data_IF_813678143774
#
_entry.id   IF_813678143774
#
_cell.length_a   1.000
_cell.length_b   1.000
_cell.length_c   1.000
_cell.angle_alpha   90.00
_cell.angle_beta   90.00
_cell.angle_gamma   90.00
#
_symmetry.space_group_name_H-M   'P 1'
#
loop_
_entity.id
_entity.type
_entity.pdbx_description
1 polymer ?
#
# COMPACT_ATOMS: atom_id res chain seq x y z
N UNK A 1 -14.36 26.96 16.76
CA UNK A 1 -15.36 25.67 16.05
C UNK A 1 -14.46 24.94 14.84
N UNK A 2 -14.71 25.65 14.00
CA UNK A 2 -13.15 25.20 13.04
C UNK A 2 -12.00 24.54 13.18
N UNK A 3 -11.19 24.63 13.41
CA UNK A 3 -10.10 23.93 14.62
C UNK A 3 -10.35 23.00 15.06
N UNK A 4 -11.13 22.66 15.77
CA UNK A 4 -11.54 21.25 16.44
C UNK A 4 -12.07 20.19 15.02
N UNK A 5 -12.65 21.04 14.69
CA UNK A 5 -13.01 19.99 13.28
C UNK A 5 -12.04 19.32 12.35
N UNK A 6 -10.76 20.46 11.70
CA UNK A 6 -9.34 19.80 11.74
C UNK A 6 -8.57 18.73 12.71
N UNK A 7 -8.69 19.39 13.95
CA UNK A 7 -8.20 18.09 15.08
C UNK A 7 -8.41 16.92 14.81
N UNK A 8 -10.33 16.97 14.47
CA UNK A 8 -10.68 15.36 14.63
C UNK A 8 -9.89 14.87 12.93
N UNK A 9 -9.74 15.62 12.09
CA UNK A 9 -9.51 14.85 11.09
C UNK A 9 -8.10 14.47 11.15
N UNK A 10 -7.03 15.40 12.00
CA UNK A 10 -5.33 14.88 12.32
C UNK A 10 -5.86 13.82 13.39
N UNK A 11 -7.02 13.55 14.26
CA UNK A 11 -6.89 12.01 14.59
C UNK A 11 -7.14 11.09 14.10
N UNK A 12 -8.24 11.08 12.88
CA UNK A 12 -8.21 10.18 12.24
C UNK A 12 -6.87 9.65 11.38
N UNK A 13 -6.26 10.47 10.90
CA UNK A 13 -4.64 10.33 10.56
C UNK A 13 -3.82 9.83 11.62
N UNK A 14 -3.46 10.20 12.79
CA UNK A 14 -2.89 9.50 13.62
C UNK A 14 -3.17 8.19 13.99
N UNK A 15 -4.30 7.98 14.13
CA UNK A 15 -5.11 6.60 14.81
C UNK A 15 -4.74 5.43 13.32
N UNK A 16 -4.76 6.06 12.07
CA UNK A 16 -4.56 5.52 10.96
C UNK A 16 -3.07 5.13 10.90
N UNK A 17 -2.20 6.09 11.43
CA UNK A 17 -0.61 5.77 11.42
C UNK A 17 -0.07 4.90 12.61
N UNK A 18 -0.70 5.10 14.01
CA UNK A 18 -0.50 3.82 15.18
C UNK A 18 -1.27 2.51 14.65
N UNK A 19 -1.79 2.35 13.24
CA UNK A 19 -2.30 0.75 13.38
C UNK A 19 -3.35 0.11 13.56
N UNK A 20 -4.33 1.07 14.42
CA UNK A 20 -6.03 1.06 14.79
C UNK A 20 -6.49 0.41 13.91
N UNK A 21 -8.18 0.02 14.12
CA UNK A 21 -8.97 -0.73 13.21
C UNK A 21 -9.08 0.37 11.12
N UNK A 22 -8.30 -0.08 10.79
CA UNK A 22 -8.43 1.12 9.42
C UNK A 22 -10.21 1.24 8.93
N UNK A 23 -10.88 -0.46 8.78
CA UNK A 23 -12.23 -0.59 8.36
C UNK A 23 -12.87 0.58 9.53
N UNK A 24 -12.70 0.43 10.43
CA UNK A 24 -13.55 1.68 11.72
C UNK A 24 -13.19 2.83 11.52
N UNK A 25 -12.03 3.43 10.95
CA UNK A 25 -11.57 4.42 11.11
C UNK A 25 -12.27 5.35 9.92
N UNK A 26 -12.59 4.02 8.58
CA UNK A 26 -12.92 4.79 7.13
C UNK A 26 -14.46 4.61 7.61
N UNK A 27 -14.86 4.08 8.58
CA UNK A 27 -16.77 4.21 8.82
C UNK A 27 -16.72 5.44 9.43
N UNK A 28 -15.53 5.55 10.41
CA UNK A 28 -16.03 7.06 11.57
C UNK A 28 -15.82 8.28 10.71
N UNK A 29 -14.51 8.06 9.61
CA UNK A 29 -14.64 9.43 8.67
C UNK A 29 -16.15 9.64 7.94
N UNK A 30 -16.23 8.76 7.50
CA UNK A 30 -17.38 8.71 6.82
C UNK A 30 -18.54 9.50 7.25
N UNK A 31 -18.41 8.82 8.55
CA UNK A 31 -19.68 9.82 9.17
C UNK A 31 -19.94 11.18 9.89
N UNK A 32 -17.98 11.47 9.96
CA UNK A 32 -17.68 12.60 10.22
C UNK A 32 -17.85 13.63 8.99
N UNK A 33 -18.03 12.95 8.08
CA UNK A 33 -17.91 13.75 6.67
C UNK A 33 -19.11 13.73 6.01
N UNK A 34 -20.25 13.41 6.97
CA UNK A 34 -21.32 13.89 6.16
C UNK A 34 -22.29 14.66 6.77
N UNK A 35 -21.77 15.41 8.14
CA UNK A 35 -21.50 16.75 8.74
C UNK A 35 -21.05 18.09 8.50
N UNK A 36 -19.99 17.89 7.63
CA UNK A 36 -18.95 18.90 6.60
C UNK A 36 -19.96 19.71 6.00
N UNK A 37 -19.92 21.50 5.96
CA UNK A 37 -21.05 21.94 5.57
C UNK A 37 -20.13 22.06 4.16
N UNK A 38 -20.90 22.51 2.99
CA UNK A 38 -20.62 22.32 1.50
C UNK A 38 -19.79 23.74 1.14
N UNK A 39 -19.34 25.19 2.08
CA UNK A 39 -18.86 25.94 2.33
C UNK A 39 -16.91 25.67 2.98
N UNK A 40 -17.35 24.29 3.64
CA UNK A 40 -15.56 23.89 4.46
C UNK A 40 -15.15 23.30 3.36
N UNK A 41 -14.51 23.62 2.01
CA UNK A 41 -14.05 22.91 0.78
C UNK A 41 -12.76 22.53 1.38
N UNK A 42 -11.95 23.09 2.13
CA UNK A 42 -10.67 22.45 2.39
C UNK A 42 -10.88 21.56 3.81
N UNK A 43 -11.69 21.27 4.07
CA UNK A 43 -11.76 20.15 4.94
C UNK A 43 -12.47 19.03 4.90
N UNK A 44 -13.26 19.31 3.38
CA UNK A 44 -13.92 18.54 2.50
C UNK A 44 -12.96 17.68 1.79
N UNK A 45 -11.72 18.40 1.42
CA UNK A 45 -10.53 17.76 0.25
C UNK A 45 -9.75 17.28 1.17
N UNK A 46 -9.57 17.17 2.92
CA UNK A 46 -8.81 16.72 3.35
C UNK A 46 -9.35 15.38 4.03
N UNK A 47 -10.69 15.43 4.30
CA UNK A 47 -11.67 14.28 4.57
C UNK A 47 -11.43 13.00 3.50
N UNK A 48 -11.79 13.80 1.99
CA UNK A 48 -11.12 13.09 1.02
C UNK A 48 -9.70 12.85 0.43
N UNK A 49 -8.80 13.46 0.45
CA UNK A 49 -7.33 12.71 0.56
C UNK A 49 -7.01 11.23 1.65
N UNK A 50 -8.16 11.68 3.08
CA UNK A 50 -7.55 10.83 3.96
C UNK A 50 -8.27 9.09 3.87
N UNK A 51 -9.64 9.53 2.93
CA UNK A 51 -10.29 8.48 2.64
C UNK A 51 -9.46 7.69 1.66
N UNK A 52 -8.89 8.27 0.69
CA UNK A 52 -8.20 7.93 -0.16
C UNK A 52 -6.69 6.93 0.19
N UNK A 53 -6.24 7.98 1.30
CA UNK A 53 -5.14 6.73 1.97
C UNK A 53 -5.75 6.09 2.69
N UNK A 54 -6.74 5.52 3.17
CA UNK A 54 -7.28 4.56 3.69
C UNK A 54 -7.86 3.43 2.86
N UNK A 55 -8.10 3.50 1.84
CA UNK A 55 -8.48 2.71 0.62
C UNK A 55 -7.63 2.36 0.01
N UNK A 56 -6.62 2.79 -0.04
CA UNK A 56 -5.42 2.28 -0.60
C UNK A 56 -4.82 1.01 0.47
N UNK A 57 -4.67 1.73 1.62
CA UNK A 57 -4.08 0.80 2.86
C UNK A 57 -4.94 -0.39 2.80
N UNK A 58 -6.17 -0.35 2.81
CA UNK A 58 -7.10 -1.79 2.72
C UNK A 58 -7.12 -2.47 1.61
N UNK A 59 -6.54 -1.71 0.26
CA UNK A 59 -6.44 -2.28 -1.09
C UNK A 59 -7.63 -2.08 -2.02
N UNK A 60 -8.55 -1.54 -0.94
CA UNK A 60 -10.19 -1.31 -1.57
C UNK A 60 -10.11 -0.11 -2.63
N UNK A 61 -9.53 -0.52 -3.82
CA UNK A 61 -8.85 0.70 -5.23
C UNK A 61 -10.25 1.31 -6.00
N UNK A 62 -11.40 0.45 -5.36
CA UNK A 62 -12.48 0.66 -6.56
C UNK A 62 -13.73 2.03 -6.35
N UNK A 63 -13.64 2.65 -5.08
CA UNK A 63 -13.75 3.61 -3.98
C UNK A 63 -12.77 4.76 -4.95
N UNK A 64 -11.52 4.68 -4.95
CA UNK A 64 -10.69 6.02 -4.51
C UNK A 64 -11.25 6.91 -6.46
N UNK A 65 -11.51 6.70 -7.54
CA UNK A 65 -12.24 7.68 -8.40
C UNK A 65 -12.86 8.39 -8.05
N UNK A 66 -14.01 8.04 -6.91
CA UNK A 66 -15.11 8.85 -6.19
C UNK A 66 -14.47 10.12 -5.62
N UNK A 67 -13.77 9.86 -4.62
CA UNK A 67 -13.15 10.95 -4.07
C UNK A 67 -11.69 11.57 -4.83
N UNK A 68 -11.54 11.45 -5.90
CA UNK A 68 -10.62 12.05 -6.82
C UNK A 68 -11.52 13.61 -7.25
N UNK A 69 -12.75 12.45 -8.17
CA UNK A 69 -13.76 13.14 -8.75
C UNK A 69 -13.92 14.96 -7.51
N UNK A 70 -14.40 13.99 -6.63
CA UNK A 70 -14.59 15.29 -5.67
C UNK A 70 -13.17 15.93 -4.92
N UNK A 71 -12.14 16.02 -5.06
CA UNK A 71 -10.96 16.95 -4.75
C UNK A 71 -11.00 17.54 -6.14
N UNK A 72 -10.48 17.06 -7.22
CA UNK A 72 -10.42 17.68 -8.18
C UNK A 72 -11.35 18.96 -8.25
N UNK A 73 -12.91 18.77 -8.24
CA UNK A 73 -13.97 19.40 -8.33
C UNK A 73 -13.97 21.27 -6.95
N UNK A 74 -13.65 20.31 -5.79
CA UNK A 74 -12.87 21.42 -4.79
C UNK A 74 -11.92 21.98 -5.31
N UNK A 75 -10.86 21.85 -6.00
CA UNK A 75 -9.81 22.26 -6.19
C UNK A 75 -9.88 23.42 -6.70
N UNK A 76 -10.81 23.21 -8.02
CA UNK A 76 -11.44 23.73 -9.28
C UNK A 76 -11.70 25.37 -8.68
N UNK A 77 -12.63 25.29 -7.31
CA UNK A 77 -13.43 26.41 -6.65
C UNK A 77 -12.68 26.58 -5.70
N UNK A 78 -11.32 26.57 -5.20
CA UNK A 78 -10.56 27.41 -4.56
C UNK A 78 -9.81 28.19 -5.13
N UNK A 79 -9.44 29.48 -4.58
CA UNK A 79 -8.74 30.52 -5.10
C UNK A 79 -7.07 30.03 -5.04
N UNK A 80 -6.28 30.70 -6.02
CA UNK A 80 -5.25 30.50 -6.15
C UNK A 80 -4.00 30.67 -4.54
N UNK A 81 -3.55 30.45 -3.83
CA UNK A 81 -3.00 30.37 -2.80
C UNK A 81 -1.74 28.81 -2.82
N UNK A 82 -1.13 29.41 -1.60
CA UNK A 82 0.01 27.98 -0.99
C UNK A 82 -0.54 26.90 -0.61
N UNK A 83 -1.75 27.02 0.06
CA UNK A 83 -3.01 26.16 0.32
C UNK A 83 -3.37 24.49 -0.73
N UNK A 84 -3.93 25.69 -2.11
CA UNK A 84 -4.12 25.10 -3.28
C UNK A 84 -2.93 23.77 -3.53
N UNK A 85 -1.97 24.49 -3.86
CA UNK A 85 -0.30 23.92 -4.32
C UNK A 85 -0.39 22.40 -3.02
N UNK A 86 -0.15 23.20 -1.72
CA UNK A 86 -0.29 21.78 -0.97
C UNK A 86 -1.48 20.44 -1.18
N UNK A 87 -2.47 20.94 -1.42
CA UNK A 87 -3.50 19.99 -1.71
C UNK A 87 -3.13 19.71 -3.65
N UNK A 88 -3.21 20.22 -4.14
CA UNK A 88 -2.41 19.55 -4.98
C UNK A 88 -1.60 18.69 -5.14
N UNK A 89 -0.76 18.91 -4.54
CA UNK A 89 0.84 17.86 -4.57
C UNK A 89 0.18 16.50 -3.42
N UNK A 90 -0.29 17.07 -2.60
CA UNK A 90 -0.79 15.31 -2.05
C UNK A 90 -1.73 15.14 -2.83
N UNK A 91 -2.71 15.41 -3.50
CA UNK A 91 -3.98 14.72 -4.37
C UNK A 91 -2.93 14.31 -5.88
N UNK A 92 -1.75 14.75 -6.46
CA UNK A 92 -1.04 14.20 -7.43
C UNK A 92 -0.44 12.66 -7.24
N UNK A 93 0.24 13.15 -5.66
CA UNK A 93 1.06 11.76 -5.26
C UNK A 93 0.41 10.67 -4.76
N UNK A 94 -1.50 10.99 -4.12
CA UNK A 94 -2.13 10.00 -4.12
C UNK A 94 -2.54 9.35 -5.37
N UNK A 95 -3.09 10.16 -6.49
CA UNK A 95 -3.09 9.76 -7.62
C UNK A 95 -2.15 8.96 -8.16
N UNK A 96 -1.12 9.09 -7.73
CA UNK A 96 -0.10 8.42 -8.65
C UNK A 96 0.27 6.71 -8.02
N UNK A 97 0.06 6.82 -6.85
CA UNK A 97 -0.37 5.55 -6.45
C UNK A 97 -1.30 4.31 -6.29
N UNK A 98 -2.54 5.21 -6.92
CA UNK A 98 -3.60 4.40 -7.44
C UNK A 98 -3.34 3.83 -8.71
N UNK A 99 -2.26 5.05 -9.78
CA UNK A 99 -1.89 4.47 -10.83
C UNK A 99 -1.36 2.90 -10.60
N UNK A 100 -0.28 3.20 -10.06
CA UNK A 100 0.59 1.77 -9.50
C UNK A 100 -0.70 0.97 -9.13
N UNK A 101 -1.23 1.02 -8.26
CA UNK A 101 -2.08 -0.16 -7.75
C UNK A 101 -2.79 -0.72 -8.89
N UNK A 102 -3.26 -0.20 -9.67
CA UNK A 102 -4.18 -0.06 -11.15
C UNK A 102 -3.18 -0.49 -12.22
N UNK A 103 -1.52 -0.66 -11.95
CA UNK A 103 -0.88 -0.97 -12.96
C UNK A 103 -0.53 0.00 -14.08
N UNK A 104 -0.66 1.02 -13.99
CA UNK A 104 -0.79 1.70 -15.05
C UNK A 104 0.58 2.48 -15.01
N UNK A 105 1.73 1.75 -14.88
CA UNK A 105 3.21 2.21 -14.60
C UNK A 105 3.62 3.22 -15.33
N UNK A 106 3.20 3.35 -16.42
CA UNK A 106 3.91 4.37 -17.17
C UNK A 106 3.47 5.95 -16.79
N UNK A 107 2.58 5.73 -16.74
CA UNK A 107 1.72 7.31 -15.78
C UNK A 107 2.13 7.41 -14.33
N UNK A 108 2.05 6.07 -13.68
CA UNK A 108 2.79 6.30 -12.65
C UNK A 108 4.22 6.90 -12.06
N UNK A 109 5.15 6.39 -12.98
CA UNK A 109 6.29 6.82 -12.82
C UNK A 109 6.90 8.21 -13.75
N UNK A 110 5.69 9.05 -14.68
CA UNK A 110 5.57 10.23 -15.14
C UNK A 110 5.06 11.11 -13.63
N UNK A 111 3.86 10.59 -12.97
CA UNK A 111 3.96 11.66 -12.16
C UNK A 111 4.76 11.72 -11.07
N UNK A 112 5.26 10.45 -10.27
CA UNK A 112 6.24 10.53 -9.39
C UNK A 112 7.37 10.91 -9.78
N UNK A 113 8.18 10.74 -11.19
CA UNK A 113 9.48 11.69 -11.17
C UNK A 113 9.06 13.24 -11.29
N UNK A 114 7.67 13.65 -11.44
CA UNK A 114 7.21 15.03 -12.22
C UNK A 114 7.29 15.46 -10.26
N UNK A 115 6.62 14.92 -9.67
CA UNK A 115 6.70 15.32 -7.94
C UNK A 115 8.27 15.33 -7.55
N UNK A 116 9.05 14.83 -7.84
CA UNK A 116 10.45 14.33 -7.44
C UNK A 116 10.92 15.74 -7.54
N UNK A 117 10.82 16.00 -9.10
CA UNK A 117 11.79 16.99 -9.53
C UNK A 117 10.70 18.84 -8.76
N UNK A 118 10.11 18.68 -7.97
CA UNK A 118 9.68 19.71 -7.33
C UNK A 118 10.88 20.37 -6.44
N UNK A 119 11.14 21.66 -6.47
CA UNK A 119 12.17 22.28 -5.84
C UNK A 119 11.69 22.71 -4.45
N UNK A 120 10.79 22.57 -4.28
CA UNK A 120 10.38 23.17 -2.64
C UNK A 120 9.82 21.85 -2.13
N UNK A 121 10.25 20.26 -2.68
CA UNK A 121 9.85 18.85 -2.30
C UNK A 121 10.92 18.55 -0.84
N UNK A 122 12.02 19.59 -0.92
CA UNK A 122 13.55 19.55 0.34
C UNK A 122 12.77 19.94 1.34
N UNK A 123 12.01 20.91 1.36
CA UNK A 123 10.69 21.11 2.97
C UNK A 123 10.21 20.22 3.07
N UNK A 124 9.87 19.19 2.73
CA UNK A 124 8.88 17.73 2.73
C UNK A 124 9.60 16.77 2.74
N UNK A 125 10.84 16.59 3.46
CA UNK A 125 11.64 15.09 3.05
C UNK A 125 10.70 13.66 3.61
N UNK A 126 9.85 13.97 4.40
CA UNK A 126 8.81 12.43 4.87
C UNK A 126 8.46 12.17 3.33
N UNK A 127 7.59 13.26 2.59
CA UNK A 127 7.05 13.00 1.25
C UNK A 127 7.79 12.30 -0.01
N UNK A 128 9.50 13.31 0.65
CA UNK A 128 10.40 12.73 -0.43
C UNK A 128 10.35 11.04 -0.12
N UNK A 129 10.36 10.53 1.24
CA UNK A 129 10.99 9.29 1.06
C UNK A 129 9.45 8.64 0.91
N UNK A 130 8.10 9.15 0.76
CA UNK A 130 7.04 8.41 0.47
C UNK A 130 6.88 8.44 -1.39
N UNK A 131 7.73 9.53 -1.97
CA UNK A 131 8.06 9.33 -3.03
C UNK A 131 8.85 7.64 -3.61
N UNK A 132 10.07 7.93 -2.76
CA UNK A 132 11.20 6.47 -3.20
C UNK A 132 10.77 5.46 -2.41
N UNK A 133 9.70 5.21 -1.69
CA UNK A 133 8.72 3.98 -1.59
C UNK A 133 8.01 3.52 -2.20
N UNK A 134 7.28 4.61 -2.97
CA UNK A 134 6.69 3.71 -4.06
C UNK A 134 7.06 3.79 -5.20
N UNK A 135 8.50 4.39 -5.66
CA UNK A 135 9.17 4.63 -6.96
C UNK A 135 9.31 3.03 -6.36
N UNK A 136 10.15 2.50 -5.33
CA UNK A 136 10.50 0.78 -5.02
C UNK A 136 9.61 0.41 -5.39
N UNK A 137 8.12 -0.03 -4.88
CA UNK A 137 7.22 -0.74 -4.47
C UNK A 137 6.89 -1.20 -6.50
N UNK A 138 7.06 -0.03 -7.31
CA UNK A 138 6.16 -0.25 -8.39
C UNK A 138 7.77 -0.97 -9.21
N UNK A 139 8.62 -1.68 -8.35
CA UNK A 139 9.56 -2.36 -9.11
C UNK A 139 9.76 -3.85 -8.51
N UNK A 140 8.78 -3.79 -7.47
CA UNK A 140 8.87 -5.13 -6.92
C UNK A 140 8.72 -6.45 -7.90
N UNK A 141 7.98 -6.49 -8.74
CA UNK A 141 7.75 -7.46 -9.07
C UNK A 141 9.07 -7.48 -10.85
N UNK A 142 9.75 -6.70 -10.71
CA UNK A 142 10.10 -6.53 -12.39
C UNK A 142 11.72 -6.14 -12.29
N UNK A 143 12.50 -5.42 -11.35
CA UNK A 143 13.36 -5.42 -10.83
C UNK A 143 14.27 -4.89 -9.70
N UNK A 144 14.61 -5.57 -9.26
CA UNK A 144 15.34 -6.06 -8.00
C UNK A 144 16.05 -4.89 -7.83
N UNK A 145 17.09 -4.56 -8.35
CA UNK A 145 18.16 -3.35 -7.70
C UNK A 145 17.28 -2.07 -8.34
N UNK A 146 16.69 -1.79 -8.92
CA UNK A 146 15.96 -0.47 -8.83
C UNK A 146 14.71 -0.04 -7.68
N UNK A 147 14.28 -1.56 -7.46
CA UNK A 147 13.36 -1.44 -6.02
C UNK A 147 13.88 -1.65 -5.27
N UNK A 148 15.60 -1.85 -4.55
CA UNK A 148 16.24 -1.84 -3.43
C UNK A 148 16.72 -0.71 -3.14
N UNK A 149 17.06 0.18 -4.34
CA UNK A 149 17.22 1.25 -4.07
C UNK A 149 16.69 2.14 -3.86
N UNK A 150 15.59 2.21 -4.26
CA UNK A 150 14.75 2.92 -3.97
C UNK A 150 13.77 2.57 -2.47
N UNK A 151 13.67 1.70 -2.62
CA UNK A 151 12.95 1.13 -0.81
C UNK A 151 14.19 1.59 0.34
N UNK A 152 15.68 1.29 -0.47
CA UNK A 152 16.29 1.56 1.11
C UNK A 152 16.43 3.13 1.18
N UNK A 153 16.37 3.81 0.47
CA UNK A 153 16.74 5.83 0.03
C UNK A 153 14.99 5.58 0.85
N UNK A 154 13.99 5.19 0.99
CA UNK A 154 12.84 5.74 1.55
C UNK A 154 12.86 5.21 3.38
N UNK A 155 13.71 4.22 3.38
CA UNK A 155 13.69 3.72 4.81
C UNK A 155 14.81 4.56 5.56
N UNK A 156 15.63 5.01 4.90
CA UNK A 156 17.00 5.38 5.31
C UNK A 156 16.11 7.13 5.46
N UNK A 157 15.37 8.19 5.09
CA UNK A 157 14.65 9.35 4.96
C UNK A 157 13.53 8.83 6.14
N UNK A 158 12.95 8.00 6.57
CA UNK A 158 11.92 7.60 7.61
C UNK A 158 12.93 7.57 8.47
N UNK A 159 13.88 6.68 8.41
CA UNK A 159 14.11 6.40 9.63
C UNK A 159 14.85 7.89 10.57
N UNK A 160 15.33 8.56 9.46
CA UNK A 160 16.05 9.91 9.93
C UNK A 160 15.04 10.92 10.51
N UNK A 161 13.53 10.97 9.99
CA UNK A 161 12.64 11.58 10.37
C UNK A 161 11.52 11.00 11.43
N UNK A 162 11.94 9.82 12.00
CA UNK A 162 11.25 8.88 13.21
C UNK A 162 10.09 9.07 12.51
N UNK A 163 9.53 8.38 11.10
CA UNK A 163 8.30 7.82 10.72
C UNK A 163 8.13 6.49 10.76
N UNK A 164 7.89 5.87 12.35
CA UNK A 164 7.72 4.89 12.33
C UNK A 164 6.92 4.06 11.36
N UNK A 165 6.01 4.25 10.86
CA UNK A 165 4.23 3.39 10.29
C UNK A 165 5.19 3.48 9.15
N UNK A 166 5.50 4.50 8.38
CA UNK A 166 6.67 4.64 6.51
C UNK A 166 7.88 3.59 7.20
N UNK A 167 8.64 4.20 7.74
CA UNK A 167 9.81 2.84 8.22
C UNK A 167 9.22 1.43 8.05
N UNK A 168 8.13 0.63 8.94
CA UNK A 168 7.61 -0.83 9.14
C UNK A 168 7.22 -0.99 7.27
N UNK A 169 7.33 -0.23 6.67
CA UNK A 169 6.61 -0.01 5.68
C UNK A 169 7.27 -0.62 4.78
N UNK A 170 8.74 0.51 4.38
CA UNK A 170 9.68 0.24 3.52
C UNK A 170 10.06 -0.73 4.20
N UNK A 171 10.26 -1.27 5.16
CA UNK A 171 11.67 -2.43 5.44
C UNK A 171 10.43 -3.96 5.68
N UNK A 172 9.28 -4.19 5.38
CA UNK A 172 8.09 -4.96 4.82
C UNK A 172 8.38 -5.29 3.70
N UNK A 173 8.12 -4.07 2.75
CA UNK A 173 8.55 -4.32 1.52
C UNK A 173 9.83 -4.55 0.39
N UNK A 174 11.16 -4.31 1.45
CA UNK A 174 12.58 -4.83 1.41
C UNK A 174 12.41 -6.08 1.86
N UNK A 175 11.81 -6.86 2.94
CA UNK A 175 11.33 -8.13 3.58
C UNK A 175 11.07 -9.12 1.78
N UNK A 176 9.63 -7.96 1.28
CA UNK A 176 8.89 -8.90 0.69
C UNK A 176 9.65 -9.41 -0.93
N UNK A 177 10.68 -7.89 -0.88
CA UNK A 177 11.75 -8.21 -2.09
C UNK A 177 12.71 -9.07 -1.99
N UNK A 178 12.96 -9.21 -1.10
CA UNK A 178 14.71 -10.07 -0.79
C UNK A 178 14.20 -11.82 -1.11
N UNK A 179 12.99 -11.95 -0.36
CA UNK A 179 12.48 -13.02 -0.42
C UNK A 179 11.67 -13.95 -1.64
N UNK A 180 11.34 -13.03 -2.13
CA UNK A 180 10.35 -13.51 -3.10
C UNK A 180 11.29 -13.19 -4.74
N UNK A 181 12.64 -12.60 -4.86
CA UNK A 181 13.59 -12.87 -5.08
C UNK A 181 14.54 -13.48 -4.75
N UNK A 182 14.88 -14.47 -3.68
CA UNK A 182 14.97 -15.17 -3.40
C UNK A 182 16.97 -14.35 -3.16
N UNK A 183 17.01 -13.12 -2.98
CA UNK A 183 18.27 -12.42 -3.08
C UNK A 183 18.50 -11.81 -1.92
N UNK A 184 20.12 -11.64 -1.06
CA UNK A 184 20.07 -10.66 0.32
C UNK A 184 19.44 -11.31 1.25
N UNK A 185 19.34 -12.58 1.15
CA UNK A 185 18.55 -13.30 2.29
C UNK A 185 19.08 -13.02 3.55
N UNK A 186 20.41 -13.07 3.64
CA UNK A 186 21.83 -12.77 5.23
C UNK A 186 20.90 -11.65 5.24
N UNK A 187 20.68 -10.27 4.58
CA UNK A 187 20.19 -9.36 5.07
C UNK A 187 18.87 -9.22 5.82
N UNK A 188 18.12 -10.05 5.88
CA UNK A 188 16.96 -9.87 6.68
C UNK A 188 17.37 -9.97 8.21
N UNK A 189 16.38 -9.18 8.62
CA UNK A 189 16.13 -9.06 10.43
C UNK A 189 14.79 -9.97 10.97
N UNK A 190 15.28 -11.13 11.24
CA UNK A 190 14.10 -12.13 11.00
C UNK A 190 13.25 -11.72 12.79
N UNK A 191 13.95 -10.46 13.54
CA UNK A 191 13.13 -10.07 14.63
C UNK A 191 12.32 -8.68 14.32
N UNK A 192 12.29 -8.02 12.96
CA UNK A 192 11.14 -7.42 12.76
C UNK A 192 10.90 -7.88 11.36
N UNK A 193 10.75 -9.19 10.99
CA UNK A 193 10.20 -9.75 10.08
C UNK A 193 8.52 -10.00 10.43
N UNK A 194 7.60 -9.57 9.47
CA UNK A 194 6.30 -9.55 9.55
C UNK A 194 5.94 -10.78 9.49
N UNK A 195 5.07 -11.55 9.85
CA UNK A 195 4.36 -13.43 9.91
C UNK A 195 3.85 -13.40 8.24
N UNK A 196 3.50 -12.65 7.75
CA UNK A 196 3.21 -13.20 6.69
C UNK A 196 4.39 -12.80 5.28
N UNK A 197 5.32 -11.88 5.34
CA UNK A 197 6.65 -12.46 4.50
C UNK A 197 7.31 -13.79 5.26
N UNK A 198 7.28 -14.00 6.93
CA UNK A 198 7.91 -15.13 7.49
C UNK A 198 6.74 -16.19 6.77
N UNK A 199 5.64 -16.39 6.40
CA UNK A 199 5.14 -17.42 5.53
C UNK A 199 5.49 -17.88 4.53
N UNK A 200 5.83 -16.43 3.72
CA UNK A 200 6.63 -16.58 2.44
C UNK A 200 7.64 -16.90 2.56
N UNK A 201 8.86 -16.40 3.48
CA UNK A 201 9.72 -17.59 3.67
C UNK A 201 10.05 -19.01 3.77
N UNK A 202 9.37 -19.21 4.77
CA UNK A 202 9.11 -20.43 4.29
C UNK A 202 8.52 -21.44 3.25
N UNK A 203 7.83 -20.95 3.08
CA UNK A 203 7.33 -21.48 1.37
C UNK A 203 8.12 -21.84 0.30
N UNK A 204 9.35 -20.63 0.24
CA UNK A 204 10.65 -20.73 -0.42
C UNK A 204 11.38 -22.00 0.16
N UNK A 205 11.66 -21.92 1.53
CA UNK A 205 12.05 -22.62 1.58
C UNK A 205 11.60 -24.58 1.37
N UNK A 206 10.34 -25.06 0.82
CA UNK A 206 9.19 -26.04 1.12
C UNK A 206 9.50 -26.28 2.20
N UNK A 207 9.28 -25.52 3.24
CA UNK A 207 8.69 -25.64 4.89
C UNK A 207 7.18 -25.61 4.73
N UNK A 208 6.24 -25.91 4.04
CA UNK A 208 4.34 -25.74 3.76
C UNK A 208 4.24 -25.53 5.30
N UNK A 209 4.46 -26.69 6.06
CA UNK A 209 3.83 -26.87 7.36
C UNK A 209 3.56 -25.60 8.38
N UNK A 210 5.15 -25.46 8.19
CA UNK A 210 5.11 -23.96 9.14
C UNK A 210 4.23 -22.90 8.44
N UNK A 211 4.43 -22.68 7.01
CA UNK A 211 4.18 -21.69 6.95
C UNK A 211 2.06 -21.32 6.63
N UNK A 212 1.71 -22.50 6.77
CA UNK A 212 0.69 -22.64 7.08
C UNK A 212 -0.17 -22.50 8.35
N UNK A 213 0.88 -23.16 9.07
CA UNK A 213 0.84 -22.45 10.73
C UNK A 213 0.46 -20.92 11.14
N UNK A 214 1.56 -20.20 10.66
CA UNK A 214 1.57 -18.93 10.65
C UNK A 214 0.14 -18.38 9.56
N UNK A 215 -0.28 -18.62 8.85
CA UNK A 215 -1.18 -17.97 8.40
C UNK A 215 -2.39 -18.39 8.42
N UNK A 216 -2.63 -19.79 9.23
CA UNK A 216 -3.91 -20.00 9.82
C UNK A 216 -3.93 -19.05 11.88
N UNK A 217 -2.78 -18.90 11.86
CA UNK A 217 -2.93 -17.45 12.65
C UNK A 217 -3.08 -16.22 12.80
N UNK A 218 -2.98 -16.02 11.87
CA UNK A 218 -2.99 -14.42 10.88
C UNK A 218 -4.58 -14.64 10.91
N UNK A 219 -4.78 -15.53 9.95
CA UNK A 219 -6.82 -15.75 9.85
C UNK A 219 -7.32 -15.29 10.98
N UNK A 220 -6.72 -16.59 12.30
CA UNK A 220 -8.04 -16.49 13.32
C UNK A 220 -7.66 -14.99 13.88
N UNK A 221 -6.74 -14.07 14.74
CA UNK A 221 -6.23 -13.07 14.76
C UNK A 221 -7.01 -11.95 14.24
N UNK A 222 -6.90 -11.93 12.66
CA UNK A 222 -7.31 -10.82 11.59
C UNK A 222 -9.09 -10.90 11.56
N UNK A 223 -9.55 -12.66 11.68
CA UNK A 223 -10.99 -12.94 11.50
C UNK A 223 -10.91 -13.35 9.34
N UNK A 224 -10.11 -12.34 9.07
CA UNK A 224 -9.55 -12.89 7.66
C UNK A 224 -8.22 -12.66 6.85
N UNK A 225 -8.12 -13.16 5.93
CA UNK A 225 -6.09 -13.10 5.36
C UNK A 225 -7.51 -11.99 4.41
N UNK A 226 -5.71 -11.17 3.78
CA UNK A 226 -5.74 -10.29 3.19
C UNK A 226 -5.38 -11.05 1.36
N UNK A 227 -5.64 -10.42 0.34
CA UNK A 227 -5.75 -11.14 -1.39
C UNK A 227 -4.24 -12.08 -0.93
N UNK A 228 -3.24 -11.05 -0.68
CA UNK A 228 -2.07 -11.57 -0.79
C UNK A 228 -1.40 -12.43 0.10
N UNK A 229 -2.26 -12.29 0.86
CA UNK A 229 -1.93 -13.49 2.26
C UNK A 229 -2.55 -14.91 2.05
N UNK A 230 -3.70 -14.86 1.41
CA UNK A 230 -4.54 -15.76 0.61
C UNK A 230 -3.93 -16.40 -0.65
N UNK A 231 -2.73 -15.87 -1.25
CA UNK A 231 -2.20 -16.37 -2.17
C UNK A 231 -1.10 -16.73 -1.53
N UNK A 232 -0.36 -16.60 -0.55
CA UNK A 232 0.60 -17.33 0.18
C UNK A 232 0.16 -18.78 0.85
N UNK A 233 -1.14 -18.71 1.08
CA UNK A 233 -1.52 -20.09 1.81
C UNK A 233 -2.09 -21.08 0.60
N UNK A 234 -2.39 -20.96 -0.60
CA UNK A 234 -2.81 -21.60 -2.41
C UNK A 234 -1.75 -21.69 -2.28
N UNK A 235 -0.61 -21.66 -2.11
CA UNK A 235 0.88 -21.46 -2.32
C UNK A 235 1.56 -22.78 -1.69
N UNK A 236 1.43 -22.53 0.09
CA UNK A 236 1.74 -23.12 1.07
C UNK A 236 1.13 -24.84 1.04
N UNK A 237 -0.03 -24.70 0.67
CA UNK A 237 -1.06 -25.79 0.59
C UNK A 237 -1.19 -26.71 -1.26
N UNK A 238 -0.40 -25.96 -1.91
CA UNK A 238 -0.79 -25.89 -3.12
C UNK A 238 -2.00 -26.04 -4.14
N UNK A 239 -2.68 -24.89 -3.29
CA UNK A 239 -4.24 -25.37 -3.31
C UNK A 239 -4.22 -24.02 -4.51
N UNK A 240 -4.61 -24.19 -5.87
CA UNK A 240 -5.06 -23.66 -7.43
C UNK A 240 -6.07 -23.00 -6.93
N UNK A 241 -7.00 -23.18 -6.42
CA UNK A 241 -8.32 -22.58 -6.08
C UNK A 241 -8.13 -21.65 -4.76
N UNK A 242 -7.85 -21.43 -4.08
CA UNK A 242 -7.44 -20.58 -3.03
C UNK A 242 -6.29 -19.13 -3.89
N UNK A 243 -5.36 -19.60 -4.91
CA UNK A 243 -4.94 -18.72 -5.56
C UNK A 243 -5.74 -17.97 -6.38
N UNK A 244 -6.51 -18.72 -6.93
CA UNK A 244 -7.54 -18.24 -7.73
C UNK A 244 -8.49 -16.90 -7.06
N UNK A 245 -8.81 -17.57 -6.02
CA UNK A 245 -9.43 -16.48 -4.93
C UNK A 245 -8.72 -15.27 -4.89
N UNK A 246 -7.49 -15.53 -4.77
CA UNK A 246 -7.18 -14.39 -4.36
C UNK A 246 -6.69 -13.39 -5.41
N UNK A 247 -6.24 -14.09 -6.97
CA UNK A 247 -6.37 -13.61 -8.04
C UNK A 247 -8.04 -12.70 -7.79
N UNK A 248 -9.24 -13.88 -8.00
CA UNK A 248 -10.84 -12.69 -7.75
C UNK A 248 -10.88 -11.20 -6.93
N UNK A 249 -10.02 -11.45 -5.64
CA UNK A 249 -9.78 -10.21 -5.07
C UNK A 249 -9.52 -9.47 -5.32
N UNK A 250 -7.76 -9.63 -5.43
CA UNK A 250 -7.37 -8.44 -5.88
C UNK A 250 -8.03 -7.63 -7.03
N UNK A 251 -8.78 -8.67 -8.20
CA UNK A 251 -9.81 -7.67 -9.39
C UNK A 251 -10.74 -7.42 -8.81
N UNK A 252 -11.67 -7.58 -7.66
CA UNK A 252 -13.33 -7.46 -7.35
C UNK A 252 -12.16 -5.86 -6.76
N UNK A 253 -11.02 -5.73 -6.09
CA UNK A 253 -11.01 -4.18 -5.30
C UNK A 253 -10.14 -3.40 -6.24
N UNK A 254 -9.59 -3.53 -7.41
CA UNK A 254 -9.14 -2.85 -8.59
C UNK A 254 -8.03 -3.22 -8.24
N UNK A 255 -7.08 -4.12 -7.82
CA UNK A 255 -5.77 -4.10 -7.06
C UNK A 255 -4.89 -4.63 -8.55
N UNK A 256 -4.49 -4.25 -9.98
CA UNK A 256 -4.03 -5.16 -10.83
C UNK A 256 -2.45 -5.73 -10.85
N UNK A 257 -1.86 -4.22 -9.98
CA UNK A 257 -0.55 -4.63 -9.82
C UNK A 257 0.00 -5.95 -8.82
N UNK A 258 -0.78 -6.28 -7.77
CA UNK A 258 -0.14 -7.57 -7.56
C UNK A 258 -1.46 -8.80 -8.17
N UNK A 259 -2.31 -8.42 -8.84
CA UNK A 259 -2.79 -9.69 -9.41
C UNK A 259 -1.63 -10.53 -10.16
N UNK A 260 -0.50 -9.80 -11.16
CA UNK A 260 0.80 -10.42 -11.39
C UNK A 260 1.47 -11.00 -10.91
N UNK A 261 1.61 -11.01 -9.61
CA UNK A 261 1.98 -12.09 -8.61
C UNK A 261 1.53 -12.96 -8.51
N UNK A 262 0.18 -12.57 -7.84
CA UNK A 262 -0.66 -14.00 -7.76
C UNK A 262 -1.20 -14.85 -9.08
N UNK A 263 -0.75 -14.50 -10.22
CA UNK A 263 -0.97 -15.11 -11.66
C UNK A 263 0.64 -16.01 -11.84
N UNK A 264 1.56 -15.34 -11.21
CA UNK A 264 2.79 -15.83 -11.51
C UNK A 264 2.83 -17.26 -10.30
N UNK A 265 2.66 -17.11 -9.50
CA UNK A 265 2.05 -18.34 -8.10
C UNK A 265 1.56 -19.22 -8.70
N UNK A 266 -0.16 -19.04 -9.33
CA UNK A 266 -0.98 -19.92 -9.88
C UNK A 266 0.05 -20.87 -10.98
N UNK A 267 1.06 -20.38 -11.60
CA UNK A 267 1.83 -21.01 -12.64
C UNK A 267 3.05 -21.38 -12.20
N UNK A 268 3.68 -21.02 -10.64
CA UNK A 268 4.18 -22.38 -10.27
C UNK A 268 4.17 -23.65 -9.69
N UNK A 269 2.91 -23.31 -8.98
CA UNK A 269 2.05 -24.15 -7.94
C UNK A 269 1.53 -25.21 -9.12
N UNK A 270 0.85 -24.80 -10.02
CA UNK A 270 0.47 -25.53 -11.50
C UNK A 270 1.79 -26.50 -12.15
N UNK A 271 2.67 -25.75 -12.09
CA UNK A 271 4.06 -26.63 -12.79
C UNK A 271 4.14 -27.72 -11.53
N UNK A 272 4.44 -27.33 -10.31
CA UNK A 272 5.03 -28.33 -9.54
C UNK A 272 3.76 -29.23 -9.16
N UNK A 273 2.42 -29.33 -9.10
CA UNK A 273 1.71 -30.60 -8.89
C UNK A 273 1.37 -30.96 -10.60
N UNK A 274 1.86 -30.76 -11.84
CA UNK A 274 2.35 -31.65 -12.97
C UNK A 274 3.74 -32.40 -12.61
N UNK A 275 4.43 -32.02 -11.95
CA UNK A 275 5.48 -32.48 -11.66
C UNK A 275 5.46 -34.05 -10.91
N UNK A 276 4.77 -33.59 -9.86
CA UNK A 276 4.18 -34.32 -9.01
C UNK A 276 3.17 -35.54 -9.13
N UNK A 277 2.33 -35.81 -10.35
CA UNK A 277 1.96 -36.63 -11.05
C UNK A 277 2.78 -37.34 -11.91
N UNK A 278 3.97 -37.36 -12.31
CA UNK A 278 4.83 -37.70 -13.71
C UNK A 278 5.51 -38.57 -12.87
#
# INVERSE_FOLDING_TARGET
LMVRKYAKVFQFYQRRLQGEDIQEIYLELKTFQSNINKKEKDLAILCDLLSIMILLDLGDIKLVPTYRNRIKRNLLKMGSNHLKMIYHFLFIELHSYYLLRTNQMTLFHRYNQSLQQLKNLDFFPVMKGALHLKAGESYLLSNYDMAIYHLEKSLEIFHLYQDESRYKQALHDIHFLRISHWRDIDKIDFKQLHPAEQALFYIELGQYDKAIILLNDLERKHGKLTALQICYKGRATLNLSLIQQSIQMFQSNNDFFFVQYAEKAYQKVLHQEQTIKS
#
